data_IF_200483763281
#
_entry.id   IF_200483763281
#
_cell.length_a   1.000
_cell.length_b   1.000
_cell.length_c   1.000
_cell.angle_alpha   90.00
_cell.angle_beta   90.00
_cell.angle_gamma   90.00
#
_symmetry.space_group_name_H-M   'P 1'
#
loop_
_entity.id
_entity.type
_entity.pdbx_description
1 polymer ?
#
# COMPACT_ATOMS: atom_id res chain seq x y z
N UNK A 1 -0.37 -5.33 25.51
CA UNK A 1 -1.46 -6.86 25.22
C UNK A 1 -1.31 -7.01 23.26
N UNK A 2 -1.22 -8.59 23.58
CA UNK A 2 -1.34 -9.21 22.08
C UNK A 2 -2.75 -8.86 22.11
N UNK A 3 -3.04 -8.65 20.43
CA UNK A 3 -4.52 -8.95 19.76
C UNK A 3 -4.97 -10.48 20.30
N UNK A 4 -4.71 -11.39 20.26
CA UNK A 4 -5.27 -12.68 20.91
C UNK A 4 -5.68 -12.47 22.26
N UNK A 5 -5.01 -12.53 22.97
CA UNK A 5 -4.99 -11.95 24.41
C UNK A 5 -6.57 -10.99 24.49
N UNK A 6 -6.69 -9.78 24.02
CA UNK A 6 -7.67 -9.19 23.85
C UNK A 6 -8.92 -9.72 23.40
N UNK A 7 -8.43 -10.72 22.47
CA UNK A 7 -9.99 -11.11 22.01
C UNK A 7 -10.33 -12.44 22.75
N UNK A 8 -9.54 -12.94 23.82
CA UNK A 8 -10.11 -14.21 24.95
C UNK A 8 -10.61 -13.05 25.84
N UNK A 9 -10.10 -11.90 26.21
CA UNK A 9 -10.46 -11.62 27.37
C UNK A 9 -12.21 -10.49 27.06
N UNK A 10 -12.65 -10.46 25.71
CA UNK A 10 -13.44 -10.04 25.38
C UNK A 10 -15.14 -10.95 24.78
N UNK A 11 -14.26 -12.38 24.65
CA UNK A 11 -15.07 -13.27 24.16
C UNK A 11 -14.88 -12.84 22.58
N UNK A 12 -14.30 -12.55 21.63
CA UNK A 12 -13.57 -12.40 20.18
C UNK A 12 -13.33 -13.32 19.32
N UNK A 13 -14.33 -13.62 18.45
CA UNK A 13 -13.93 -14.66 17.80
C UNK A 13 -12.93 -15.06 16.57
N UNK A 14 -12.61 -14.08 16.34
CA UNK A 14 -11.35 -13.70 15.30
C UNK A 14 -9.99 -14.63 15.51
N UNK A 15 -9.98 -14.89 17.46
CA UNK A 15 -8.93 -15.72 17.70
C UNK A 15 -8.99 -17.24 17.85
N UNK A 16 -7.80 -17.86 17.17
CA UNK A 16 -7.77 -19.30 17.44
C UNK A 16 -8.15 -20.28 18.56
N UNK A 17 -7.69 -19.17 19.46
CA UNK A 17 -7.85 -19.98 20.49
C UNK A 17 -9.35 -19.45 21.34
N UNK A 18 -9.95 -19.26 20.67
CA UNK A 18 -11.37 -18.61 21.36
C UNK A 18 -12.43 -19.29 19.99
N UNK A 19 -12.33 -19.05 18.84
CA UNK A 19 -12.87 -19.67 17.99
C UNK A 19 -12.42 -20.53 16.33
N UNK A 20 -13.22 -19.89 15.45
CA UNK A 20 -12.52 -20.86 14.21
C UNK A 20 -12.12 -19.94 13.54
N UNK A 21 -12.05 -18.36 13.63
CA UNK A 21 -10.84 -17.82 12.76
C UNK A 21 -9.85 -17.60 13.24
N UNK A 22 -8.33 -17.39 12.56
CA UNK A 22 -7.43 -17.32 12.53
C UNK A 22 -6.41 -15.78 12.30
N UNK A 23 -7.97 -14.84 12.90
CA UNK A 23 -7.06 -13.24 12.56
C UNK A 23 -6.16 -12.38 13.13
N UNK A 24 -6.61 -13.03 14.63
CA UNK A 24 -5.78 -11.78 15.89
C UNK A 24 -4.37 -12.09 15.31
N UNK A 25 -3.20 -13.32 15.23
CA UNK A 25 -2.02 -13.46 14.97
C UNK A 25 -1.73 -12.02 13.00
N UNK A 26 -2.38 -12.22 12.20
CA UNK A 26 -2.36 -11.41 11.18
C UNK A 26 -2.40 -9.31 11.53
N UNK A 27 -3.63 -9.56 12.21
CA UNK A 27 -3.47 -8.42 12.75
C UNK A 27 -3.16 -7.75 13.32
N UNK A 28 -2.50 -8.45 14.52
CA UNK A 28 -1.20 -7.78 15.41
C UNK A 28 -0.27 -7.85 14.44
N UNK A 29 0.26 -8.51 13.67
CA UNK A 29 1.71 -8.36 12.64
C UNK A 29 1.21 -7.22 11.85
N UNK A 30 -0.33 -6.76 11.50
CA UNK A 30 0.03 -5.47 10.58
C UNK A 30 -0.40 -4.47 11.25
N UNK A 31 -1.12 -4.52 12.56
CA UNK A 31 -1.55 -3.30 13.19
C UNK A 31 -0.59 -2.98 14.40
N UNK A 32 0.17 -3.61 14.86
CA UNK A 32 0.78 -3.56 16.10
C UNK A 32 1.95 -2.08 15.88
N UNK A 33 2.74 -2.03 14.81
CA UNK A 33 3.92 -1.08 14.87
C UNK A 33 2.66 0.41 14.80
N UNK A 34 1.52 0.39 14.28
CA UNK A 34 1.01 1.80 14.26
C UNK A 34 -0.19 1.71 15.41
N UNK A 35 -0.19 1.39 16.51
CA UNK A 35 -1.38 1.40 17.64
C UNK A 35 -1.41 3.25 18.12
N UNK A 36 -0.85 3.59 18.49
CA UNK A 36 -0.47 4.79 19.04
C UNK A 36 -0.57 5.70 18.06
N UNK A 37 -1.10 5.71 16.60
CA UNK A 37 -1.04 6.54 15.40
C UNK A 37 -2.65 6.09 15.18
N UNK A 38 -2.86 5.54 15.20
CA UNK A 38 -4.49 5.08 14.90
C UNK A 38 -5.44 6.08 15.92
N UNK A 39 -6.38 6.80 15.14
CA UNK A 39 -7.30 7.81 16.31
C UNK A 39 -8.83 7.50 15.82
N UNK A 40 -8.92 6.55 14.90
CA UNK A 40 -10.26 6.65 14.28
C UNK A 40 -10.77 5.44 13.90
N UNK A 41 -11.26 4.46 14.68
CA UNK A 41 -12.12 3.23 13.92
C UNK A 41 -13.05 2.53 13.55
N UNK A 42 -13.57 2.07 12.45
CA UNK A 42 -15.17 2.16 11.55
C UNK A 42 -14.92 0.61 11.85
N UNK A 43 -15.81 -0.17 12.79
CA UNK A 43 -16.13 -1.39 12.15
C UNK A 43 -17.72 -1.46 12.11
N UNK A 44 -18.17 -2.20 10.90
CA UNK A 44 -19.54 -2.76 10.22
C UNK A 44 -19.62 -4.03 11.03
N UNK A 45 -20.45 -3.57 11.42
CA UNK A 45 -20.91 -5.36 12.28
C UNK A 45 -20.12 -5.65 13.69
N UNK A 46 -21.51 -5.40 15.07
CA UNK A 46 -21.36 -5.51 16.79
C UNK A 46 -21.58 -6.89 17.06
N UNK A 47 -22.24 -7.77 16.51
CA UNK A 47 -22.58 -8.87 16.47
C UNK A 47 -23.61 -9.24 17.71
N UNK A 48 -24.49 -9.89 17.61
CA UNK A 48 -25.76 -10.11 18.55
C UNK A 48 -25.66 -11.57 19.36
N UNK A 49 -25.81 -11.59 20.69
CA UNK A 49 -26.12 -12.81 21.30
C UNK A 49 -26.41 -14.17 20.15
N UNK A 50 -27.68 -14.20 19.49
CA UNK A 50 -28.18 -15.21 19.10
C UNK A 50 -27.37 -16.03 18.11
N UNK A 51 -26.24 -14.92 17.43
CA UNK A 51 -24.69 -15.38 17.14
C UNK A 51 -23.95 -16.23 17.24
N UNK A 52 -23.27 -15.08 18.10
CA UNK A 52 -22.32 -15.04 18.87
C UNK A 52 -21.78 -16.40 19.77
N UNK A 53 -23.01 -15.92 20.79
CA UNK A 53 -23.34 -17.07 21.85
C UNK A 53 -22.78 -18.55 21.61
N UNK A 54 -23.40 -19.41 20.95
CA UNK A 54 -22.91 -20.56 20.04
C UNK A 54 -21.42 -20.77 20.08
N UNK A 55 -20.82 -19.60 19.23
CA UNK A 55 -19.46 -19.35 18.96
C UNK A 55 -18.18 -19.11 19.85
N UNK A 56 -18.54 -17.79 20.92
CA UNK A 56 -17.60 -17.88 21.77
C UNK A 56 -18.22 -17.75 23.52
N UNK A 57 -19.45 -18.70 23.58
CA UNK A 57 -20.24 -18.89 24.93
C UNK A 57 -21.27 -17.80 25.28
N UNK A 58 -21.78 -18.10 26.62
CA UNK A 58 -23.37 -17.45 26.74
C UNK A 58 -22.88 -16.46 27.40
N UNK A 59 -21.77 -16.34 27.78
CA UNK A 59 -21.14 -15.10 28.57
C UNK A 59 -20.55 -13.48 27.49
N UNK A 60 -21.29 -13.84 25.92
CA UNK A 60 -20.67 -13.15 24.95
C UNK A 60 -21.65 -11.91 25.35
N UNK A 61 -21.05 -10.48 24.87
CA UNK A 61 -21.89 -9.20 24.71
C UNK A 61 -21.62 -8.52 23.59
N UNK A 62 -22.70 -7.91 23.44
CA UNK A 62 -22.39 -7.27 21.57
C UNK A 62 -21.63 -5.94 21.37
N UNK A 63 -20.81 -6.07 20.58
CA UNK A 63 -19.53 -5.17 20.90
C UNK A 63 -18.19 -5.58 21.33
N UNK A 64 -18.20 -6.81 21.87
CA UNK A 64 -17.03 -7.49 22.04
C UNK A 64 -16.14 -6.92 21.24
N UNK A 65 -15.43 -7.40 20.15
CA UNK A 65 -14.81 -6.48 19.26
C UNK A 65 -14.43 -5.43 19.36
N UNK A 66 -15.51 -4.07 19.35
CA UNK A 66 -15.28 -2.87 19.10
C UNK A 66 -14.62 -2.76 20.58
N UNK A 67 -14.87 -2.73 21.92
CA UNK A 67 -14.17 -3.16 23.08
C UNK A 67 -12.44 -3.93 22.97
N UNK A 68 -12.56 -4.79 21.89
CA UNK A 68 -10.65 -5.27 21.86
C UNK A 68 -10.53 -4.26 21.19
N UNK A 69 -10.86 -3.44 20.19
CA UNK A 69 -10.11 -2.12 18.98
C UNK A 69 -9.89 -1.40 20.35
N UNK A 70 -10.66 -0.37 20.91
CA UNK A 70 -10.92 0.18 21.92
C UNK A 70 -9.32 -0.13 22.82
N UNK A 71 -9.36 -1.09 23.23
CA UNK A 71 -8.13 -1.31 24.30
C UNK A 71 -6.96 -1.71 23.57
N UNK A 72 -6.75 -2.40 22.19
CA UNK A 72 -5.55 -2.59 21.65
C UNK A 72 -5.15 -1.10 21.30
N UNK A 73 -6.18 -0.26 20.79
CA UNK A 73 -5.91 1.38 20.18
C UNK A 73 -5.89 2.50 21.15
N UNK A 74 -4.53 2.35 21.79
CA UNK A 74 -5.04 3.30 23.37
C UNK A 74 -5.26 5.22 23.09
N UNK A 75 -5.20 5.32 21.13
CA UNK A 75 -5.72 6.85 20.74
C UNK A 75 -6.69 6.89 20.28
N UNK A 76 -7.55 6.02 19.97
CA UNK A 76 -8.56 5.85 19.09
C UNK A 76 -10.08 5.68 19.42
N UNK A 77 -10.58 6.83 18.80
CA UNK A 77 -12.36 6.66 18.94
C UNK A 77 -12.56 5.55 18.08
N UNK A 78 -13.33 4.90 18.36
CA UNK A 78 -14.23 3.25 18.03
C UNK A 78 -15.35 3.93 17.67
N UNK A 79 -15.84 3.46 16.32
CA UNK A 79 -16.99 3.74 15.78
C UNK A 79 -17.90 1.95 15.64
N UNK A 80 -18.92 1.64 15.87
CA UNK A 80 -19.15 0.69 15.04
C UNK A 80 -20.91 0.93 14.64
N UNK A 81 -21.40 0.08 13.71
CA UNK A 81 -22.29 0.24 12.97
C UNK A 81 -22.74 -1.44 12.78
N UNK A 82 -24.12 -1.21 13.37
CA UNK A 82 -25.32 -2.76 13.06
C UNK A 82 -26.49 -2.26 12.75
N UNK A 83 -27.58 -3.17 11.56
CA UNK A 83 -28.56 -3.00 11.20
C UNK A 83 -29.68 -3.44 12.54
N UNK A 84 -29.40 -4.21 13.46
CA UNK A 84 -29.99 -3.90 14.49
C UNK A 84 -29.82 -2.95 15.86
N UNK A 85 -30.85 -2.43 15.69
CA UNK A 85 -30.79 -1.36 17.40
C UNK A 85 -30.49 -1.82 18.17
N UNK A 86 -30.87 -3.00 18.57
CA UNK A 86 -31.04 -3.45 20.22
C UNK A 86 -29.63 -3.82 20.12
N UNK A 87 -28.68 -3.55 19.26
CA UNK A 87 -27.08 -4.03 20.03
C UNK A 87 -26.48 -3.11 19.47
N UNK A 88 -27.17 -1.48 19.58
CA UNK A 88 -26.22 -0.52 19.85
C UNK A 88 -25.93 0.23 20.88
N UNK A 89 -25.07 0.73 21.40
CA UNK A 89 -24.49 1.25 22.84
C UNK A 89 -23.69 2.08 23.13
N UNK A 90 -23.49 2.80 24.04
CA UNK A 90 -22.25 4.27 24.06
C UNK A 90 -21.61 4.07 25.36
N UNK A 91 -20.27 3.85 24.97
CA UNK A 91 -19.63 3.85 25.81
C UNK A 91 -18.04 4.41 26.01
N UNK A 92 -17.30 4.49 26.87
CA UNK A 92 -15.58 5.63 26.83
C UNK A 92 -15.07 4.69 24.95
N UNK A 93 -15.12 6.03 24.74
CA UNK A 93 -14.19 5.94 23.09
C UNK A 93 -14.98 4.85 22.14
N UNK A 94 -15.98 4.42 22.46
CA UNK A 94 -16.97 3.93 21.53
C UNK A 94 -18.27 4.39 21.28
N UNK A 95 -18.65 4.60 19.95
CA UNK A 95 -20.21 5.22 19.61
C UNK A 95 -20.64 3.84 18.32
N UNK A 96 -21.88 3.93 18.47
CA UNK A 96 -22.62 2.97 17.52
C UNK A 96 -23.49 3.71 16.87
N UNK A 97 -23.88 3.37 15.61
CA UNK A 97 -25.09 4.27 14.86
C UNK A 97 -25.71 2.91 14.50
N UNK A 98 -26.62 2.80 14.03
CA UNK A 98 -27.78 1.84 12.82
C UNK A 98 -26.92 2.41 11.30
N UNK A 99 -26.97 1.05 10.65
CA UNK A 99 -26.61 1.00 9.56
C UNK A 99 -27.24 -0.34 9.01
N UNK A 100 -27.47 -0.14 7.41
CA UNK A 100 -28.07 -1.17 6.68
C UNK A 100 -27.03 -0.87 5.48
N UNK A 101 -26.29 -1.88 5.41
CA UNK A 101 -24.72 -2.34 5.12
C UNK A 101 -25.70 -2.66 3.08
N UNK A 102 -26.42 -2.40 3.01
CA UNK A 102 -27.46 -2.89 1.74
C UNK A 102 -28.15 -2.03 0.98
N UNK A 103 -28.25 -0.62 2.00
CA UNK A 103 -28.10 0.74 1.15
C UNK A 103 -27.32 1.61 1.03
N UNK A 104 -27.25 1.83 0.14
CA UNK A 104 -26.60 3.15 -0.35
C UNK A 104 -26.44 4.56 0.34
N UNK A 105 -28.06 4.84 0.90
CA UNK A 105 -27.84 5.95 1.47
C UNK A 105 -27.58 5.84 3.02
N UNK A 106 -27.69 4.66 3.42
CA UNK A 106 -27.82 4.29 4.77
C UNK A 106 -26.45 4.66 5.26
N UNK A 107 -25.45 3.95 4.27
CA UNK A 107 -23.96 4.17 4.22
C UNK A 107 -23.22 5.56 3.87
N UNK A 108 -24.04 6.08 3.12
CA UNK A 108 -23.72 7.88 2.68
C UNK A 108 -23.97 8.51 4.49
N UNK A 109 -25.06 8.17 5.02
CA UNK A 109 -25.55 8.57 6.24
C UNK A 109 -24.12 8.08 7.22
N UNK A 110 -23.52 6.78 7.35
CA UNK A 110 -22.32 6.73 8.44
C UNK A 110 -21.08 7.31 7.55
N UNK A 111 -20.82 7.51 6.69
CA UNK A 111 -19.67 8.04 5.92
C UNK A 111 -19.79 9.12 6.26
N UNK A 112 -21.17 10.30 6.40
CA UNK A 112 -20.93 11.53 6.68
C UNK A 112 -20.94 11.45 8.76
N UNK A 113 -21.37 10.31 9.31
CA UNK A 113 -21.50 10.58 10.44
C UNK A 113 -19.92 10.62 10.90
N UNK A 114 -18.91 9.79 10.05
CA UNK A 114 -17.82 9.53 10.41
C UNK A 114 -16.97 10.82 10.26
N UNK A 115 -17.69 11.96 9.97
CA UNK A 115 -16.62 13.23 9.83
C UNK A 115 -16.84 14.27 10.73
N UNK A 116 -18.09 13.85 12.15
CA UNK A 116 -18.43 14.82 13.08
C UNK A 116 -16.86 14.33 13.80
N UNK A 117 -16.21 13.28 13.58
CA UNK A 117 -15.01 12.98 14.47
C UNK A 117 -13.61 13.36 14.10
N UNK A 118 -13.59 12.72 12.77
CA UNK A 118 -12.32 13.75 11.91
C UNK A 118 -12.83 13.47 10.40
N UNK A 119 -11.90 14.12 9.53
CA UNK A 119 -11.84 14.59 7.90
C UNK A 119 -11.69 13.40 7.34
N UNK A 120 -10.96 11.95 8.07
CA UNK A 120 -10.78 10.73 7.41
C UNK A 120 -10.61 9.98 8.77
N UNK A 121 -11.05 8.02 8.51
CA UNK A 121 -10.54 7.33 8.86
C UNK A 121 -9.44 6.51 8.89
N UNK A 122 -8.94 5.68 10.08
CA UNK A 122 -7.48 5.19 10.13
C UNK A 122 -7.73 3.43 9.10
N UNK A 123 -9.03 3.19 9.97
CA UNK A 123 -9.03 1.78 10.11
C UNK A 123 -10.38 1.56 9.44
N UNK A 124 -10.94 1.07 8.72
CA UNK A 124 -12.30 0.14 8.62
C UNK A 124 -12.18 -0.93 8.82
N UNK A 125 -13.10 -1.64 9.11
CA UNK A 125 -13.40 -3.15 9.62
C UNK A 125 -14.49 -3.90 9.41
N UNK A 126 -14.88 -4.38 7.81
CA UNK A 126 -16.15 -5.41 7.59
C UNK A 126 -16.22 -6.43 7.75
N UNK A 127 -16.91 -6.25 9.10
CA UNK A 127 -17.91 -7.89 9.23
C UNK A 127 -18.96 -7.71 9.58
N UNK A 128 -20.18 -7.03 8.76
CA UNK A 128 -20.88 -6.97 8.62
C UNK A 128 -22.05 -8.26 7.92
N UNK A 129 -23.04 -8.20 7.07
CA UNK A 129 -23.82 -8.94 6.16
C UNK A 129 -22.99 -10.19 5.88
N UNK A 130 -21.74 -10.31 5.82
CA UNK A 130 -21.15 -11.40 4.74
C UNK A 130 -21.80 -11.69 3.17
N UNK A 131 -22.69 -10.97 3.00
CA UNK A 131 -23.45 -10.94 1.78
C UNK A 131 -22.51 -9.52 0.40
N UNK A 132 -21.94 -11.06 -0.23
CA UNK A 132 -20.89 -9.84 -1.50
C UNK A 132 -21.75 -8.56 -1.85
N UNK A 133 -22.64 -8.33 -2.63
CA UNK A 133 -23.28 -7.26 -2.94
C UNK A 133 -23.04 -5.95 -1.90
N UNK A 134 -23.26 -6.22 -0.45
CA UNK A 134 -23.43 -5.67 0.70
C UNK A 134 -21.96 -4.80 0.79
N UNK A 135 -21.00 -5.98 1.41
CA UNK A 135 -19.43 -5.56 1.17
C UNK A 135 -19.42 -4.70 0.01
N UNK A 136 -19.04 -5.29 -0.78
CA UNK A 136 -18.35 -4.20 -2.06
C UNK A 136 -19.65 -3.03 -2.22
N UNK A 137 -20.54 -3.01 -1.78
CA UNK A 137 -20.95 -1.21 -1.40
C UNK A 137 -20.39 -0.73 -0.72
N UNK A 138 -20.54 -0.96 0.37
CA UNK A 138 -19.65 -0.31 1.39
C UNK A 138 -18.25 -0.11 1.34
N UNK A 139 -17.76 -0.83 0.41
CA UNK A 139 -16.14 -0.93 0.50
C UNK A 139 -16.21 0.86 -0.69
N UNK A 140 -16.83 -0.05 -1.59
CA UNK A 140 -17.62 1.47 -2.63
C UNK A 140 -17.39 2.81 -2.15
N UNK A 141 -18.40 2.83 -1.24
CA UNK A 141 -18.59 4.00 -0.25
C UNK A 141 -17.84 4.78 0.71
N UNK A 142 -17.60 3.99 1.23
CA UNK A 142 -16.77 4.15 2.76
C UNK A 142 -15.10 3.97 2.20
N UNK A 143 -14.61 3.77 0.76
CA UNK A 143 -12.88 3.65 0.72
C UNK A 143 -12.70 5.65 0.55
N UNK A 144 -13.52 6.40 0.38
CA UNK A 144 -13.39 7.78 0.17
C UNK A 144 -12.81 8.15 1.16
N UNK A 145 -13.36 7.88 2.67
CA UNK A 145 -13.16 8.22 4.27
C UNK A 145 -12.07 7.99 4.34
N UNK A 146 -10.92 6.71 4.17
CA UNK A 146 -10.02 6.48 4.46
C UNK A 146 -9.05 7.32 4.27
N UNK A 147 -7.78 7.27 5.26
CA UNK A 147 -6.83 8.39 5.33
C UNK A 147 -5.62 7.91 4.26
N UNK A 148 -5.35 8.57 3.60
CA UNK A 148 -3.87 7.81 2.86
C UNK A 148 -3.04 7.29 4.07
N UNK A 149 -2.10 6.09 3.55
CA UNK A 149 -2.03 5.04 4.54
C UNK A 149 -2.76 4.71 5.42
N UNK A 150 -3.67 4.80 5.56
CA UNK A 150 -5.03 4.35 5.84
C UNK A 150 -5.61 2.93 5.90
N UNK A 151 -6.53 1.96 6.21
CA UNK A 151 -6.67 0.76 6.14
C UNK A 151 -8.10 0.62 6.16
N UNK A 152 -8.62 -0.60 5.02
CA UNK A 152 -10.12 -1.16 5.15
C UNK A 152 -9.44 -2.48 5.18
N UNK A 153 -10.52 -3.62 6.12
CA UNK A 153 -10.43 -4.81 6.06
C UNK A 153 -11.67 -5.15 5.56
N UNK A 154 -11.80 -6.76 4.71
CA UNK A 154 -12.79 -7.68 4.41
C UNK A 154 -12.54 -8.75 5.22
N UNK A 155 -13.38 -9.16 6.37
CA UNK A 155 -13.59 -10.15 6.64
C UNK A 155 -14.56 -11.49 6.20
N UNK A 156 -14.23 -12.44 6.44
CA UNK A 156 -15.69 -13.24 6.64
C UNK A 156 -15.84 -13.75 5.24
N UNK A 157 -14.60 -13.68 3.94
CA UNK A 157 -14.70 -14.12 2.91
C UNK A 157 -14.45 -15.43 2.83
N UNK A 158 -15.37 -16.21 2.08
CA UNK A 158 -16.01 -17.45 1.64
C UNK A 158 -13.53 -17.82 1.44
N UNK A 159 -13.21 -18.92 0.79
CA UNK A 159 -11.93 -19.26 0.64
C UNK A 159 -12.29 -19.34 -0.99
N UNK A 160 -13.44 -19.64 -1.56
CA UNK A 160 -13.88 -19.87 -2.92
C UNK A 160 -14.09 -18.02 -3.52
N UNK A 161 -14.24 -17.38 -2.94
CA UNK A 161 -14.70 -15.91 -3.06
C UNK A 161 -13.32 -14.88 -3.09
N UNK A 162 -12.24 -15.46 -2.22
CA UNK A 162 -11.26 -14.29 -1.72
C UNK A 162 -10.57 -14.04 -3.39
N UNK A 163 -10.53 -14.59 -4.36
CA UNK A 163 -9.59 -13.53 -5.36
C UNK A 163 -10.77 -12.83 -6.02
N UNK A 164 -12.02 -12.88 -6.16
CA UNK A 164 -12.81 -12.02 -6.29
C UNK A 164 -12.66 -10.52 -5.16
N UNK A 165 -12.30 -10.69 -4.21
CA UNK A 165 -12.03 -9.64 -3.03
C UNK A 165 -10.98 -9.21 -3.07
N UNK A 166 -9.64 -10.01 -3.62
CA UNK A 166 -8.12 -9.08 -3.92
C UNK A 166 -8.68 -8.20 -4.77
N UNK A 167 -9.72 -8.39 -6.15
CA UNK A 167 -9.68 -7.23 -7.44
C UNK A 167 -10.59 -6.21 -7.39
N UNK A 168 -11.35 -6.00 -5.74
CA UNK A 168 -12.34 -5.20 -5.76
C UNK A 168 -12.09 -3.84 -6.24
N UNK A 169 -10.52 -3.38 -5.53
CA UNK A 169 -10.02 -1.97 -5.49
C UNK A 169 -10.13 -2.08 -7.55
N UNK A 170 -9.84 -3.19 -8.68
CA UNK A 170 -9.75 -2.68 -9.70
C UNK A 170 -11.28 -2.86 -10.51
N UNK A 171 -12.15 -3.55 -9.57
CA UNK A 171 -13.35 -3.21 -10.12
C UNK A 171 -14.34 -2.29 -9.76
N UNK A 172 -13.91 -1.16 -8.67
CA UNK A 172 -14.05 -0.02 -8.85
C UNK A 172 -13.40 1.18 -9.63
N UNK A 173 -12.07 0.60 -9.99
CA UNK A 173 -11.05 1.27 -10.42
C UNK A 173 -10.97 2.71 -9.72
N UNK A 174 -10.39 1.85 -8.58
CA UNK A 174 -9.39 2.80 -7.45
C UNK A 174 -8.10 2.86 -7.07
N UNK A 175 -7.34 3.89 -8.12
CA UNK A 175 -6.24 3.86 -8.45
C UNK A 175 -5.22 4.24 -6.75
N UNK A 176 -6.01 4.55 -6.29
CA UNK A 176 -5.58 4.72 -4.43
C UNK A 176 -5.51 3.72 -3.57
N UNK A 177 -6.26 2.28 -3.95
CA UNK A 177 -6.52 1.61 -3.51
C UNK A 177 -4.87 0.01 -4.00
N UNK A 178 -4.16 -0.17 -2.77
CA UNK A 178 -3.35 -1.50 -3.06
C UNK A 178 -3.72 -3.00 -1.52
N UNK A 179 -3.80 -3.61 -2.30
CA UNK A 179 -3.94 -4.93 -1.57
C UNK A 179 -3.05 -4.98 -1.03
N UNK A 180 -2.50 -4.73 0.14
CA UNK A 180 -1.30 -4.90 1.15
C UNK A 180 -1.26 -6.64 1.99
N UNK A 181 -2.14 -7.08 1.45
CA UNK A 181 -2.17 -8.43 2.24
C UNK A 181 -3.68 -9.60 2.58
N UNK A 182 -3.70 -10.67 2.29
CA UNK A 182 -4.49 -11.41 1.93
C UNK A 182 -4.85 -12.50 2.99
N UNK A 183 -5.21 -13.21 3.88
CA UNK A 183 -5.08 -13.94 4.99
C UNK A 183 -6.58 -15.18 3.92
N UNK A 184 -5.61 -16.75 4.25
CA UNK A 184 -6.29 -17.94 3.93
C UNK A 184 -5.94 -18.87 5.47
N UNK A 185 -6.86 -19.14 6.08
CA UNK A 185 -7.06 -19.54 7.38
C UNK A 185 -7.69 -21.12 6.71
N UNK A 186 -8.13 -21.88 8.04
CA UNK A 186 -8.36 -23.20 7.60
C UNK A 186 -9.69 -23.80 7.05
N UNK A 187 -10.56 -23.08 7.75
CA UNK A 187 -12.06 -23.17 6.96
C UNK A 187 -12.56 -22.70 6.09
N UNK A 188 -13.49 -22.63 5.74
CA UNK A 188 -13.65 -21.95 4.51
C UNK A 188 -14.66 -20.63 4.53
N UNK A 189 -14.92 -20.27 6.00
CA UNK A 189 -14.95 -18.59 6.29
C UNK A 189 -14.39 -17.99 6.97
N UNK A 190 -12.54 -18.46 6.80
CA UNK A 190 -11.33 -18.21 7.52
C UNK A 190 -10.80 -17.42 6.48
N UNK A 191 -10.68 -16.72 5.42
CA UNK A 191 -10.42 -15.59 4.71
C UNK A 191 -10.22 -13.94 5.12
N UNK A 192 -9.42 -13.08 4.45
CA UNK A 192 -9.81 -12.03 4.74
C UNK A 192 -8.89 -11.26 4.00
N UNK A 193 -9.11 -9.66 3.07
CA UNK A 193 -8.25 -8.94 2.45
C UNK A 193 -8.43 -7.51 2.98
N UNK A 194 -6.73 -7.10 3.15
CA UNK A 194 -6.60 -5.96 3.65
C UNK A 194 -5.67 -5.12 2.47
N UNK A 195 -6.89 -3.78 2.04
CA UNK A 195 -6.28 -2.83 0.89
C UNK A 195 -5.95 -1.33 2.04
N UNK A 196 -4.73 -0.99 1.97
CA UNK A 196 -4.00 0.09 2.21
C UNK A 196 -4.57 1.58 0.98
N UNK A 197 -4.79 2.50 1.66
CA UNK A 197 -5.18 3.88 0.94
C UNK A 197 -3.42 4.59 0.48
N UNK A 198 -3.13 4.58 -0.67
CA UNK A 198 -1.88 5.38 -1.20
C UNK A 198 -1.86 6.58 -1.51
N UNK A 199 -1.34 7.52 -1.57
CA UNK A 199 -1.38 9.38 -2.38
C UNK A 199 -1.10 8.74 -3.44
N UNK A 200 -1.59 9.47 -4.53
CA UNK A 200 -2.00 9.41 -5.90
C UNK A 200 -1.69 10.82 -6.52
N UNK A 201 -0.71 10.53 -7.28
CA UNK A 201 -0.43 12.11 -7.89
C UNK A 201 -0.57 11.85 -9.43
N UNK A 202 -0.83 13.10 -10.63
CA UNK A 202 -0.85 12.79 -11.66
C UNK A 202 0.00 12.28 -12.65
N UNK A 203 1.69 12.95 -11.85
CA UNK A 203 2.92 12.48 -12.36
C UNK A 203 3.64 12.03 -11.80
N UNK A 204 4.99 11.05 -11.97
CA UNK A 204 5.98 10.43 -11.51
C UNK A 204 6.78 11.64 -10.70
N UNK A 205 6.72 13.23 -11.68
CA UNK A 205 7.54 14.34 -11.30
C UNK A 205 6.80 14.63 -9.95
N UNK A 206 5.17 15.15 -9.76
CA UNK A 206 4.81 15.64 -8.77
C UNK A 206 4.91 14.72 -7.65
N UNK A 207 4.73 13.09 -7.77
CA UNK A 207 4.94 12.32 -6.81
C UNK A 207 6.37 12.25 -5.78
N UNK A 208 7.47 12.58 -6.83
CA UNK A 208 8.80 12.85 -6.38
C UNK A 208 9.08 13.72 -5.82
N UNK A 209 8.33 15.19 -5.94
CA UNK A 209 8.91 16.08 -5.17
C UNK A 209 7.34 16.29 -4.25
N UNK A 210 6.51 15.62 -4.13
CA UNK A 210 5.60 15.20 -2.70
C UNK A 210 6.23 14.37 -1.62
N UNK A 211 7.24 13.15 -2.35
CA UNK A 211 7.55 12.17 -1.28
C UNK A 211 9.43 12.45 -0.98
N UNK A 212 10.00 12.56 -1.66
CA UNK A 212 11.44 12.65 -1.86
C UNK A 212 11.95 14.10 -1.35
N UNK A 213 12.83 14.19 -0.46
CA UNK A 213 13.22 15.22 -0.15
C UNK A 213 14.77 16.30 -1.10
N UNK A 214 14.94 17.16 -0.57
CA UNK A 214 16.04 17.86 -1.56
C UNK A 214 17.52 17.67 -0.87
N UNK A 215 18.19 17.49 -1.47
CA UNK A 215 19.67 17.57 -1.22
C UNK A 215 19.95 16.56 -0.72
N UNK A 216 19.81 14.77 -1.35
CA UNK A 216 20.29 14.02 -0.98
C UNK A 216 21.08 13.12 -1.90
N UNK A 217 21.64 12.30 -1.59
CA UNK A 217 22.17 11.50 -2.98
C UNK A 217 21.59 10.25 -3.35
N UNK A 218 21.44 10.44 -4.15
CA UNK A 218 20.21 9.52 -5.25
C UNK A 218 21.10 8.63 -6.55
N UNK A 219 20.07 7.31 -6.48
CA UNK A 219 20.78 6.98 -7.67
C UNK A 219 19.31 6.58 -8.70
N UNK A 220 19.90 6.39 -10.12
CA UNK A 220 18.95 6.37 -11.08
C UNK A 220 19.36 5.02 -11.83
N UNK A 221 18.49 3.87 -11.73
CA UNK A 221 18.77 3.03 -12.93
C UNK A 221 18.23 3.00 -13.81
N UNK A 222 18.77 2.50 -15.27
CA UNK A 222 17.92 2.65 -16.62
C UNK A 222 18.18 4.09 -16.95
N UNK A 223 19.16 4.72 -17.65
CA UNK A 223 19.38 6.58 -17.35
C UNK A 223 18.75 7.19 -19.23
N UNK A 224 18.85 5.71 -19.97
CA UNK A 224 18.58 6.12 -21.75
C UNK A 224 19.50 7.14 -21.69
N UNK A 225 18.26 8.28 -22.47
CA UNK A 225 18.81 9.52 -22.72
C UNK A 225 19.06 10.37 -21.99
N UNK A 226 18.77 10.26 -20.06
CA UNK A 226 18.99 11.33 -19.12
C UNK A 226 17.89 12.65 -19.24
N UNK A 227 16.70 12.36 -19.76
CA UNK A 227 16.19 13.35 -19.63
C UNK A 227 14.86 13.38 -18.30
N UNK A 228 14.97 12.08 -17.59
CA UNK A 228 14.20 11.66 -16.10
C UNK A 228 15.39 12.61 -15.13
N UNK A 229 16.71 12.29 -15.70
CA UNK A 229 18.00 12.73 -15.18
C UNK A 229 18.07 14.11 -14.68
N UNK A 230 17.96 14.55 -15.90
CA UNK A 230 17.76 16.14 -15.71
C UNK A 230 16.34 16.91 -15.15
N UNK A 231 15.23 16.06 -15.20
CA UNK A 231 14.61 16.45 -14.20
C UNK A 231 15.03 16.61 -12.72
N UNK A 232 15.87 15.05 -12.00
CA UNK A 232 15.97 14.87 -10.90
C UNK A 232 17.25 16.01 -10.30
N UNK A 233 17.95 16.26 -11.25
CA UNK A 233 18.89 17.39 -10.79
C UNK A 233 18.93 18.52 -10.70
N UNK A 234 17.53 19.18 -11.75
CA UNK A 234 16.86 20.26 -11.13
C UNK A 234 15.86 20.24 -10.34
N UNK A 235 15.32 19.26 -10.00
CA UNK A 235 14.07 19.60 -9.28
C UNK A 235 14.76 19.01 -7.82
N UNK A 236 15.06 18.17 -7.77
CA UNK A 236 15.37 17.51 -6.38
C UNK A 236 17.04 17.80 -5.87
N UNK A 237 17.56 18.40 -6.35
CA UNK A 237 18.56 19.57 -6.35
C UNK A 237 19.96 18.57 -6.00
N UNK A 238 20.11 16.93 -6.09
CA UNK A 238 20.70 16.22 -4.76
C UNK A 238 22.02 16.63 -4.95
N UNK A 239 22.81 16.30 -3.77
CA UNK A 239 24.21 16.69 -3.05
C UNK A 239 25.13 15.69 -4.59
N UNK A 240 24.47 14.52 -4.61
CA UNK A 240 25.47 13.30 -5.64
C UNK A 240 23.94 12.82 -6.47
N UNK A 241 24.49 12.19 -7.45
CA UNK A 241 23.34 11.78 -8.44
C UNK A 241 24.68 10.59 -9.31
N UNK A 242 23.99 9.09 -9.00
CA UNK A 242 24.04 7.93 -9.45
C UNK A 242 23.44 7.94 -10.59
N UNK A 243 24.53 8.00 -11.89
CA UNK A 243 23.08 7.61 -13.28
C UNK A 243 23.88 6.58 -13.89
N UNK A 244 22.93 5.31 -13.41
CA UNK A 244 23.52 3.47 -14.11
C UNK A 244 22.83 3.23 -14.97
N UNK A 245 23.42 2.81 -16.23
CA UNK A 245 23.30 1.77 -17.14
C UNK A 245 24.08 0.88 -17.75
N UNK A 246 23.72 0.17 -18.66
CA UNK A 246 24.15 -0.63 -19.57
C UNK A 246 25.54 0.05 -19.94
N UNK A 247 24.44 1.51 -20.94
CA UNK A 247 25.14 2.37 -22.02
C UNK A 247 26.10 1.21 -23.06
N UNK A 248 25.51 0.61 -23.81
CA UNK A 248 25.86 -0.28 -24.52
C UNK A 248 24.70 -1.18 -25.40
N UNK A 249 24.95 -0.97 -26.51
CA UNK A 249 23.84 -1.85 -27.60
C UNK A 249 22.74 -0.65 -27.55
N UNK A 250 21.84 -1.31 -28.60
CA UNK A 250 20.52 -0.64 -29.00
C UNK A 250 19.43 -1.18 -27.41
N UNK A 251 18.70 -0.16 -27.00
CA UNK A 251 17.99 0.04 -26.12
C UNK A 251 16.45 0.68 -27.01
N UNK A 252 15.51 0.53 -26.62
CA UNK A 252 14.30 1.08 -26.83
C UNK A 252 13.56 1.53 -25.94
N UNK A 253 13.03 2.52 -25.52
CA UNK A 253 11.93 3.48 -24.65
C UNK A 253 10.77 4.46 -25.40
N UNK A 254 9.61 4.55 -24.41
CA UNK A 254 8.65 5.33 -24.34
C UNK A 254 9.01 6.30 -24.01
N UNK A 255 8.51 7.12 -23.48
CA UNK A 255 8.14 8.52 -22.56
C UNK A 255 7.15 7.77 -21.62
N UNK A 256 6.99 8.32 -20.68
CA UNK A 256 6.94 8.30 -19.19
C UNK A 256 5.35 7.77 -19.67
N UNK A 257 4.59 7.77 -20.47
CA UNK A 257 3.18 6.77 -21.08
C UNK A 257 3.39 5.74 -21.51
N UNK A 258 4.76 5.37 -21.71
CA UNK A 258 5.02 4.05 -22.50
C UNK A 258 4.54 4.76 -24.23
N UNK A 259 4.24 5.89 -24.45
CA UNK A 259 4.18 6.58 -25.94
C UNK A 259 5.32 6.49 -26.73
N UNK A 260 5.28 6.92 -27.70
CA UNK A 260 6.41 7.66 -28.54
C UNK A 260 7.75 6.86 -28.71
N UNK A 261 7.78 5.42 -28.87
CA UNK A 261 8.85 4.20 -28.54
C UNK A 261 9.73 4.75 -29.73
N UNK A 262 10.88 5.09 -29.24
CA UNK A 262 12.56 5.26 -29.80
C UNK A 262 13.48 4.30 -29.09
N UNK A 263 14.69 3.69 -30.80
CA UNK A 263 15.44 2.76 -30.47
C UNK A 263 16.45 3.94 -30.35
N UNK A 264 17.73 3.91 -29.80
CA UNK A 264 18.99 4.22 -30.11
C UNK A 264 20.08 3.46 -29.32
N UNK A 265 21.30 3.81 -29.58
CA UNK A 265 22.65 3.63 -29.49
C UNK A 265 23.41 3.99 -28.20
N UNK A 266 22.95 3.09 -27.15
CA UNK A 266 23.33 3.60 -25.55
C UNK A 266 24.79 4.03 -25.38
N UNK A 267 25.47 3.60 -26.46
CA UNK A 267 26.93 4.48 -26.35
C UNK A 267 27.39 5.67 -26.89
N UNK A 268 26.24 6.07 -27.58
CA UNK A 268 26.26 7.30 -28.36
C UNK A 268 25.24 8.22 -26.97
N UNK A 269 24.56 7.85 -26.23
CA UNK A 269 23.72 8.23 -25.00
C UNK A 269 24.96 8.75 -23.84
N UNK A 270 25.63 7.43 -23.67
CA UNK A 270 26.75 7.71 -22.51
C UNK A 270 27.63 8.78 -23.02
N UNK A 271 28.46 8.73 -24.35
CA UNK A 271 29.30 9.98 -24.28
C UNK A 271 28.27 11.33 -24.76
N UNK A 272 27.24 11.63 -25.16
CA UNK A 272 26.37 12.55 -25.28
C UNK A 272 26.05 13.54 -23.22
N UNK A 273 26.21 11.89 -22.53
CA UNK A 273 25.55 12.67 -20.71
C UNK A 273 27.00 12.60 -20.48
N UNK A 274 28.37 12.26 -20.63
CA UNK A 274 29.62 12.84 -20.00
C UNK A 274 30.10 13.77 -20.73
N UNK A 275 29.88 14.32 -21.87
CA UNK A 275 29.70 15.32 -22.56
C UNK A 275 29.03 16.78 -21.72
N UNK A 276 27.89 16.40 -21.20
CA UNK A 276 26.63 17.44 -20.73
C UNK A 276 27.11 17.49 -19.40
N UNK A 277 27.60 16.48 -18.67
CA UNK A 277 27.30 16.44 -17.32
C UNK A 277 28.94 16.53 -16.84
N UNK A 278 30.36 17.10 -17.81
CA UNK A 278 31.08 16.75 -17.40
C UNK A 278 32.15 17.73 -16.08
N UNK A 279 31.10 18.88 -16.24
CA UNK A 279 31.52 20.27 -15.14
C UNK A 279 30.87 20.02 -14.12
N UNK A 280 29.70 19.31 -14.02
CA UNK A 280 28.87 18.91 -12.96
C UNK A 280 29.37 17.96 -11.57
N UNK A 281 29.89 18.53 -10.91
CA UNK A 281 30.26 17.11 -10.19
C UNK A 281 29.53 16.69 -9.10
N UNK A 282 28.14 16.97 -9.26
CA UNK A 282 27.09 16.21 -8.68
C UNK A 282 26.78 15.17 -8.80
N UNK A 283 27.18 15.11 -10.37
CA UNK A 283 26.66 13.82 -11.35
C UNK A 283 27.70 13.02 -11.87
N UNK A 284 27.69 11.07 -11.36
CA UNK A 284 28.25 10.10 -11.67
C UNK A 284 27.96 9.49 -12.78
N UNK A 285 28.68 9.34 -13.66
CA UNK A 285 27.93 8.42 -14.89
C UNK A 285 28.43 6.91 -14.96
N UNK A 286 28.00 5.94 -14.74
CA UNK A 286 28.19 4.97 -14.56
C UNK A 286 28.12 3.55 -15.57
N UNK A 287 28.46 3.38 -16.33
CA UNK A 287 28.66 2.12 -17.08
C UNK A 287 28.75 0.57 -16.68
N UNK A 288 27.52 -0.08 -16.65
CA UNK A 288 27.77 -1.29 -16.63
C UNK A 288 26.12 -2.35 -15.97
N UNK A 289 26.00 -3.52 -15.45
CA UNK A 289 25.04 -3.97 -14.92
C UNK A 289 24.66 -3.60 -13.73
N UNK A 290 23.58 -3.20 -13.78
CA UNK A 290 22.88 -2.08 -12.00
C UNK A 290 23.27 -3.22 -10.90
N UNK A 291 23.57 -4.40 -10.94
CA UNK A 291 23.77 -5.49 -10.25
C UNK A 291 24.97 -5.29 -9.51
N UNK A 292 26.05 -5.12 -10.35
CA UNK A 292 27.57 -4.84 -10.31
C UNK A 292 27.85 -3.58 -9.62
N UNK A 293 27.46 -2.19 -10.33
CA UNK A 293 27.44 -0.96 -9.82
C UNK A 293 26.68 -0.69 -8.46
N UNK A 294 25.94 -1.22 -8.43
CA UNK A 294 24.95 -0.82 -6.70
C UNK A 294 26.39 -1.75 -5.59
N UNK A 295 26.47 -2.78 -5.96
CA UNK A 295 27.29 -3.68 -5.38
C UNK A 295 28.39 -2.86 -4.58
N UNK A 296 28.73 -2.10 -5.65
CA UNK A 296 29.97 -1.20 -4.83
C UNK A 296 29.83 0.32 -4.39
N UNK A 297 28.54 0.36 -4.02
CA UNK A 297 28.35 1.32 -2.71
C UNK A 297 28.05 0.71 -1.57
N UNK A 298 28.37 1.62 -0.86
CA UNK A 298 28.04 1.28 0.40
C UNK A 298 27.14 1.12 0.97
N UNK A 299 26.24 0.19 1.80
CA UNK A 299 25.43 -0.10 2.91
C UNK A 299 24.69 0.86 3.22
N UNK A 300 23.39 1.67 2.96
CA UNK A 300 22.57 2.99 3.29
C UNK A 300 23.56 4.29 3.32
N UNK A 301 23.62 4.08 2.09
CA UNK A 301 24.36 5.07 1.33
C UNK A 301 23.57 5.74 0.60
N UNK A 302 22.18 5.59 0.31
CA UNK A 302 21.66 6.24 -0.94
C UNK A 302 20.02 6.80 0.55
N UNK A 303 19.79 8.01 -0.22
CA UNK A 303 18.75 8.49 0.61
C UNK A 303 17.65 8.10 -0.49
N UNK A 304 17.69 8.08 -1.55
CA UNK A 304 16.56 7.51 -2.95
C UNK A 304 17.56 6.70 -3.99
N UNK A 305 16.70 5.85 -4.24
CA UNK A 305 17.22 5.12 -5.36
C UNK A 305 15.48 5.27 -6.82
N UNK A 306 15.72 5.13 -7.65
CA UNK A 306 14.94 5.37 -8.83
C UNK A 306 14.98 3.87 -9.92
N UNK A 307 14.61 3.41 -9.90
CA UNK A 307 14.10 1.71 -10.56
C UNK A 307 13.52 2.26 -12.20
N UNK A 308 14.48 1.77 -13.03
CA UNK A 308 13.77 1.77 -14.90
C UNK A 308 14.55 1.29 -15.45
N UNK A 309 15.49 0.20 -15.04
CA UNK A 309 16.04 -0.70 -15.60
C UNK A 309 15.85 -1.83 -16.72
N UNK A 310 15.83 -2.64 -15.97
CA UNK A 310 14.72 -4.23 -16.68
C UNK A 310 13.60 -4.40 -15.89
N UNK A 311 12.95 -4.37 -16.74
CA UNK A 311 11.16 -4.38 -16.86
C UNK A 311 10.79 -5.59 -16.84
N UNK A 312 12.08 -6.85 -16.56
CA UNK A 312 11.71 -8.24 -16.49
C UNK A 312 11.70 -8.39 -14.90
N UNK A 313 10.71 -9.42 -14.76
CA UNK A 313 10.76 -9.72 -13.06
C UNK A 313 11.97 -9.95 -11.96
N UNK A 314 13.14 -11.22 -12.61
CA UNK A 314 14.18 -11.50 -12.11
C UNK A 314 15.37 -9.99 -11.80
N UNK A 315 15.07 -9.15 -13.33
CA UNK A 315 15.99 -7.85 -12.87
C UNK A 315 15.40 -7.14 -11.71
N UNK A 316 14.06 -6.47 -12.11
CA UNK A 316 13.49 -5.53 -11.46
C UNK A 316 13.51 -6.05 -9.73
N UNK A 317 13.44 -7.38 -9.35
CA UNK A 317 13.88 -7.64 -7.92
C UNK A 317 15.28 -8.02 -7.39
N UNK A 318 15.73 -8.32 -8.48
CA UNK A 318 17.22 -8.04 -7.94
C UNK A 318 17.70 -6.39 -7.73
N UNK A 319 17.17 -5.18 -8.14
CA UNK A 319 17.46 -4.35 -8.04
C UNK A 319 16.86 -3.89 -6.77
N UNK A 320 15.61 -4.69 -6.58
CA UNK A 320 14.94 -3.93 -5.35
C UNK A 320 15.33 -4.41 -4.08
N UNK A 321 16.13 -5.44 -3.83
CA UNK A 321 17.17 -6.38 -2.64
C UNK A 321 18.43 -5.60 -2.68
N UNK A 322 18.89 -4.94 -3.99
CA UNK A 322 20.05 -4.38 -3.68
C UNK A 322 19.45 -2.89 -3.33
N UNK A 323 18.85 -2.45 -3.73
CA UNK A 323 18.29 -0.61 -3.37
C UNK A 323 17.96 -1.04 -2.17
N UNK A 324 17.61 -1.79 -1.08
CA UNK A 324 16.97 -2.16 0.54
C UNK A 324 18.29 -2.47 0.80
N UNK A 325 19.17 -2.72 0.49
CA UNK A 325 20.36 -2.58 0.81
C UNK A 325 21.16 -1.57 1.12
N UNK A 326 21.01 -0.58 0.39
CA UNK A 326 21.80 0.68 -0.24
C UNK A 326 21.25 1.92 0.56
N UNK A 327 20.14 1.67 0.09
CA UNK A 327 18.73 3.00 1.02
C UNK A 327 19.29 2.97 2.07
N UNK A 328 19.10 3.96 2.91
CA UNK A 328 19.03 4.56 4.43
C UNK A 328 17.22 4.01 5.10
N UNK A 329 17.39 3.52 5.96
CA UNK A 329 16.06 3.81 6.90
C UNK A 329 15.59 5.25 6.54
N UNK A 330 14.03 5.29 6.57
CA UNK A 330 13.79 6.43 6.11
C UNK A 330 13.74 7.06 4.70
N UNK A 331 14.62 6.02 3.98
CA UNK A 331 15.12 6.01 2.49
C UNK A 331 14.03 6.07 1.55
N UNK A 332 14.00 6.15 0.45
CA UNK A 332 13.01 5.78 -0.84
C UNK A 332 13.78 5.00 -1.78
N UNK A 333 12.81 3.88 -1.81
CA UNK A 333 12.64 3.01 -3.35
C UNK A 333 11.63 3.31 -4.21
N UNK A 334 11.98 4.31 -5.60
CA UNK A 334 11.06 4.24 -6.53
C UNK A 334 11.09 4.06 -7.70
N UNK A 335 10.25 3.75 -8.65
CA UNK A 335 10.47 3.11 -9.88
C UNK A 335 9.27 3.38 -11.00
N UNK A 336 9.38 2.77 -11.95
CA UNK A 336 8.16 3.28 -13.06
C UNK A 336 8.35 2.19 -13.58
N UNK A 337 7.20 1.69 -14.59
CA UNK A 337 6.33 0.73 -15.18
C UNK A 337 5.80 -0.30 -14.21
N UNK A 338 5.17 0.22 -12.91
CA UNK A 338 4.39 -1.03 -12.08
C UNK A 338 3.00 -1.11 -12.44
N UNK A 339 2.32 -0.68 -13.14
CA UNK A 339 1.12 -1.19 -14.12
C UNK A 339 0.86 0.03 -15.07
N UNK A 340 -0.21 -0.33 -16.02
CA UNK A 340 -0.38 0.66 -16.31
C UNK A 340 -1.68 1.12 -16.74
N UNK A 341 -1.74 2.77 -16.91
CA UNK A 341 -2.69 3.65 -16.77
C UNK A 341 -3.42 3.70 -18.16
N UNK A 342 -3.97 3.20 -18.49
CA UNK A 342 -4.47 3.43 -20.19
C UNK A 342 -5.70 4.40 -20.22
N UNK A 343 -6.25 5.12 -19.52
CA UNK A 343 -6.25 6.60 -19.83
C UNK A 343 -4.95 7.89 -20.22
N UNK A 344 -3.76 6.99 -20.46
CA UNK A 344 -2.64 7.82 -21.08
C UNK A 344 -1.79 7.44 -21.80
N UNK A 345 -1.68 5.68 -21.24
CA UNK A 345 -1.05 5.16 -22.26
C UNK A 345 -1.72 4.43 -23.36
N UNK A 346 -1.49 4.68 -24.39
CA UNK A 346 -1.54 3.94 -25.98
C UNK A 346 -1.42 2.36 -26.31
N UNK A 347 -0.18 1.71 -25.61
CA UNK A 347 0.10 0.90 -25.34
C UNK A 347 -0.51 -0.10 -24.71
N UNK A 348 -0.53 -1.61 -24.68
CA UNK A 348 -0.37 -2.19 -23.62
C UNK A 348 0.84 -3.33 -23.01
N UNK A 349 1.34 -2.81 -22.22
CA UNK A 349 2.50 -3.80 -21.95
C UNK A 349 2.53 -4.45 -21.05
N UNK A 350 3.15 -5.56 -20.82
CA UNK A 350 3.55 -7.02 -19.64
C UNK A 350 4.64 -6.92 -19.23
N UNK A 351 4.65 -6.15 -18.04
CA UNK A 351 5.82 -6.05 -16.78
C UNK A 351 6.23 -6.56 -15.89
N UNK A 352 7.30 -7.80 -15.53
CA UNK A 352 7.90 -8.37 -14.46
C UNK A 352 7.63 -7.22 -13.32
N UNK A 353 7.38 -5.96 -13.16
CA UNK A 353 7.75 -5.17 -11.99
C UNK A 353 7.15 -5.27 -11.38
N UNK A 354 5.75 -5.61 -11.51
CA UNK A 354 4.04 -5.11 -10.54
C UNK A 354 4.73 -6.69 -9.27
N UNK A 355 4.85 -7.39 -10.04
CA UNK A 355 5.24 -8.53 -9.18
C UNK A 355 6.34 -8.73 -8.48
N UNK A 356 7.63 -8.18 -9.30
CA UNK A 356 9.04 -8.00 -8.30
C UNK A 356 8.63 -7.27 -7.09
N UNK A 357 7.26 -5.79 -7.16
CA UNK A 357 7.55 -5.01 -6.19
C UNK A 357 6.52 -5.73 -4.91
N UNK A 358 5.76 -6.30 -5.33
CA UNK A 358 4.79 -6.81 -4.50
C UNK A 358 5.33 -8.13 -3.90
N UNK A 359 6.26 -8.68 -4.41
CA UNK A 359 6.91 -9.80 -3.56
C UNK A 359 7.99 -8.88 -2.55
N UNK A 360 8.48 -7.90 -2.93
CA UNK A 360 9.35 -7.34 -2.01
C UNK A 360 8.61 -6.85 -0.88
N UNK A 361 7.55 -5.92 -1.49
CA UNK A 361 7.07 -5.60 0.12
C UNK A 361 6.65 -6.10 1.26
N UNK A 362 6.54 -7.27 0.28
CA UNK A 362 5.36 -8.67 1.40
C UNK A 362 6.78 -9.08 2.00
N UNK A 363 8.15 -9.40 1.59
CA UNK A 363 9.58 -10.16 2.22
C UNK A 363 9.81 -8.98 3.09
N UNK A 364 10.06 -8.08 2.65
CA UNK A 364 10.46 -6.73 3.71
C UNK A 364 9.32 -5.73 4.26
N UNK A 365 8.40 -6.85 4.35
CA UNK A 365 7.29 -5.69 5.48
C UNK A 365 7.39 -3.98 4.95
N UNK A 366 7.41 -3.68 3.57
CA UNK A 366 7.39 -2.64 3.00
C UNK A 366 6.33 -2.33 2.51
N UNK A 367 5.86 -1.22 2.52
CA UNK A 367 4.49 -1.12 1.36
C UNK A 367 4.87 0.38 0.61
N UNK A 368 4.18 0.03 -0.44
CA UNK A 368 3.89 1.58 -1.85
C UNK A 368 3.16 2.47 -0.89
N UNK A 369 3.89 3.59 -0.64
CA UNK A 369 3.24 5.39 -0.43
C UNK A 369 2.80 6.12 -0.98
N UNK A 370 2.92 5.82 -2.43
CA UNK A 370 2.67 6.85 -3.35
C UNK A 370 2.45 6.06 -4.42
N UNK A 371 1.58 6.42 -5.51
CA UNK A 371 1.65 6.38 -7.19
C UNK A 371 1.72 7.83 -7.81
N UNK A 372 2.68 7.18 -8.72
CA UNK A 372 2.64 8.72 -9.87
C UNK A 372 1.88 7.84 -11.41
N UNK A 373 0.85 8.68 -11.73
CA UNK A 373 -0.21 8.08 -12.72
C UNK A 373 0.11 8.13 -13.94
N UNK A 374 1.67 8.84 -14.32
CA UNK A 374 2.11 8.63 -15.97
C UNK A 374 1.12 7.44 -17.02
N UNK A 375 1.38 7.64 -17.80
CA UNK A 375 0.69 6.04 -18.69
C UNK A 375 1.61 4.71 -18.02
N UNK A 376 2.94 4.73 -17.64
CA UNK A 376 3.29 3.65 -16.72
C UNK A 376 3.57 4.21 -15.53
N UNK A 377 3.00 3.71 -14.63
CA UNK A 377 2.62 4.24 -13.34
C UNK A 377 4.34 4.10 -12.54
N UNK A 378 4.49 4.69 -11.86
CA UNK A 378 5.20 4.88 -10.56
C UNK A 378 4.67 4.63 -9.58
N UNK A 379 6.07 4.21 -8.71
CA UNK A 379 6.02 3.93 -7.02
C UNK A 379 6.76 4.52 -6.20
N UNK A 380 6.47 4.60 -5.65
CA UNK A 380 7.35 5.05 -4.06
C UNK A 380 7.25 4.63 -2.91
N UNK A 381 8.10 3.54 -1.79
CA UNK A 381 8.18 2.95 -1.43
C UNK A 381 8.92 3.73 0.14
N UNK A 382 8.49 4.67 0.99
CA UNK A 382 9.27 5.25 2.22
C UNK A 382 9.84 3.62 3.23
N UNK A 383 11.53 3.92 3.11
CA UNK A 383 11.82 2.87 3.61
C UNK A 383 11.98 2.74 5.16
N UNK A 384 11.15 2.08 5.79
CA UNK A 384 11.12 1.78 7.68
C UNK A 384 11.71 0.03 7.96
N UNK A 385 12.82 0.12 8.58
CA UNK A 385 13.77 -1.02 8.22
C UNK A 385 13.73 -0.76 9.53
N UNK A 386 13.33 -2.56 9.99
CA UNK A 386 13.32 -2.44 11.84
C UNK A 386 15.10 -2.63 11.98
N UNK A 387 15.59 -1.89 13.02
CA UNK A 387 16.77 -2.07 13.21
C UNK A 387 17.02 -2.95 14.26
#
# INVERSE_FOLDING_TARGET
MDLCSLAKQYRVDKCPEVALHSYTPAYHNILNNRRDMIKLVLEIGIGNMSIMSPLVGSSYKPGASLRMWRDYFPNAQILGCDILESVLFEEERIKTIYTDQSDPKSLQNLANYTKTFDKYVDLIVDDGSHVIEHIMLSFQILWERIRPGGLYIIEDIRARNLEYFKKAAEIFNFTDATLVYSHIGKNDWDAFVVFKKVKVYDTREEMLLACVPKGGVYAEIGVFEGEFSAFLLKSLEPSQLYLMDLFQGHCGSGNQDGNFFKMLDLNRSFQDLNKKYAEDKRVRIQRGNSRDLLSDLDDNSLDMIYIDGDHGYEGCKSDLELAYKKCKSGGWICGHDYEMNMAKAQTVYTFGVQRAVNEFCLKYKQTITAKGRDGCVSYAIHLLKLI
#
